data_IF_526069838917
#
_entry.id   IF_526069838917
#
_cell.length_a   1.000
_cell.length_b   1.000
_cell.length_c   1.000
_cell.angle_alpha   90.00
_cell.angle_beta   90.00
_cell.angle_gamma   90.00
#
_symmetry.space_group_name_H-M   'P 1'
#
loop_
_entity.id
_entity.type
_entity.pdbx_description
1 polymer ?
#
# COMPACT_ATOMS: atom_id res chain seq x y z
N UNK A 1 17.68 -8.02 8.56
CA UNK A 1 17.55 -7.61 8.48
C UNK A 1 17.58 -7.93 6.67
N UNK A 2 17.59 -7.64 7.02
CA UNK A 2 16.89 -7.68 6.45
C UNK A 2 17.41 -7.33 4.90
N UNK A 3 18.37 -7.10 5.03
CA UNK A 3 18.29 -7.32 3.82
C UNK A 3 17.54 -7.67 2.91
N UNK A 4 17.08 -8.43 3.03
CA UNK A 4 16.36 -8.79 2.29
C UNK A 4 14.99 -8.69 2.03
N UNK A 5 14.72 -7.53 1.48
CA UNK A 5 13.11 -6.71 1.41
C UNK A 5 12.17 -8.14 0.57
N UNK A 6 12.00 -8.99 -0.52
CA UNK A 6 11.10 -9.30 -0.94
C UNK A 6 10.20 -9.45 -0.69
N UNK A 7 9.26 -8.52 -1.01
CA UNK A 7 8.14 -7.83 -0.72
C UNK A 7 7.46 -8.28 0.67
N UNK A 8 8.43 -7.82 1.84
CA UNK A 8 7.97 -8.10 3.23
C UNK A 8 7.83 -6.57 3.60
N UNK A 9 7.28 -6.70 5.01
CA UNK A 9 6.94 -4.84 5.57
C UNK A 9 7.91 -4.32 5.49
N UNK A 10 8.53 -2.64 4.90
CA UNK A 10 9.15 -2.66 5.11
C UNK A 10 8.87 -0.75 5.33
N UNK A 11 9.62 -0.12 6.15
CA UNK A 11 9.27 1.25 6.63
C UNK A 11 10.00 2.32 5.94
N UNK A 12 9.57 3.13 5.10
CA UNK A 12 10.31 3.82 3.58
C UNK A 12 10.47 5.14 4.80
N UNK A 13 9.38 5.69 5.79
CA UNK A 13 9.64 6.77 6.74
C UNK A 13 9.42 5.69 7.89
N UNK A 14 9.86 7.38 9.09
CA UNK A 14 8.73 6.27 10.37
C UNK A 14 7.34 5.66 10.66
N UNK A 15 6.57 6.57 9.32
CA UNK A 15 4.99 6.39 9.50
C UNK A 15 4.29 5.67 8.09
N UNK A 16 5.57 5.17 7.15
CA UNK A 16 4.92 5.30 5.68
C UNK A 16 5.72 3.85 5.46
N UNK A 17 4.70 2.60 5.73
CA UNK A 17 5.56 1.31 5.42
C UNK A 17 4.36 0.86 3.95
N UNK A 18 5.95 -0.23 3.35
CA UNK A 18 5.32 -0.41 2.55
C UNK A 18 5.45 -2.21 2.29
N UNK A 19 4.21 -3.01 2.09
CA UNK A 19 4.35 -4.57 2.11
C UNK A 19 3.45 -4.96 0.68
N UNK A 20 4.15 -6.25 0.20
CA UNK A 20 4.11 -6.65 -1.00
C UNK A 20 2.76 -7.58 -0.27
N UNK A 21 2.23 -7.51 0.04
CA UNK A 21 0.76 -8.57 0.34
C UNK A 21 0.03 -8.54 -1.18
N UNK A 22 -0.02 -10.01 -1.54
CA UNK A 22 -0.78 -9.37 -3.34
C UNK A 22 -1.44 -10.84 -3.69
N UNK A 23 -2.00 -11.21 -2.25
CA UNK A 23 -3.23 -12.57 -2.21
C UNK A 23 -3.66 -12.61 -1.02
N UNK A 24 -4.94 -13.43 -1.09
CA UNK A 24 -5.81 -13.17 0.25
C UNK A 24 -4.98 -13.48 1.74
N UNK A 25 -4.13 -14.50 1.34
CA UNK A 25 -3.19 -15.07 2.30
C UNK A 25 -2.37 -13.66 3.18
N UNK A 26 -1.72 -13.17 2.07
CA UNK A 26 -0.25 -12.37 2.68
C UNK A 26 -1.19 -11.02 3.16
N UNK A 27 -2.34 -10.83 2.44
CA UNK A 27 -3.34 -9.38 3.13
C UNK A 27 -3.44 -9.93 4.38
N UNK A 28 -3.79 -11.43 4.77
CA UNK A 28 -4.38 -11.60 5.93
C UNK A 28 -3.61 -11.40 7.08
N UNK A 29 -2.15 -11.61 7.20
CA UNK A 29 -0.78 -11.81 7.79
C UNK A 29 -0.37 -9.88 7.74
N UNK A 30 -0.68 -9.39 6.68
CA UNK A 30 -0.27 -7.97 7.25
C UNK A 30 -1.39 -7.67 7.95
N UNK A 31 -2.69 -7.67 7.63
CA UNK A 31 -3.88 -6.96 8.93
C UNK A 31 -3.43 -7.24 10.10
N UNK A 32 -2.93 -8.95 10.46
CA UNK A 32 -2.70 -9.26 11.67
C UNK A 32 -1.43 -8.74 11.91
N UNK A 33 -0.62 -8.08 11.40
CA UNK A 33 0.61 -7.59 11.77
C UNK A 33 -0.08 -5.84 11.99
N UNK A 34 -0.67 -5.24 11.63
CA UNK A 34 -1.45 -4.13 11.85
C UNK A 34 -1.91 -4.28 12.99
N UNK A 35 -2.50 -5.38 13.13
CA UNK A 35 -3.82 -5.00 14.60
C UNK A 35 -2.89 -5.68 15.82
N UNK A 36 -2.10 -6.31 15.35
CA UNK A 36 -1.09 -6.83 16.68
C UNK A 36 -0.05 -5.91 16.98
N UNK A 37 0.86 -4.94 16.33
CA UNK A 37 1.67 -4.14 16.84
C UNK A 37 1.41 -2.67 16.30
N UNK A 38 0.49 -2.31 15.20
CA UNK A 38 0.42 -0.81 15.50
C UNK A 38 -1.20 -0.96 15.45
N UNK A 39 -1.62 -1.37 16.78
CA UNK A 39 -3.17 -1.05 17.01
C UNK A 39 -3.59 0.30 17.38
N UNK A 40 -2.46 1.16 17.65
CA UNK A 40 -2.70 2.32 18.43
C UNK A 40 -2.82 3.61 17.09
N UNK A 41 -2.65 2.95 16.00
CA UNK A 41 -2.46 3.80 14.99
C UNK A 41 -3.50 3.99 14.16
N UNK A 42 -4.40 5.26 13.57
CA UNK A 42 -4.65 5.67 12.59
C UNK A 42 -4.26 5.22 11.52
N UNK A 43 -4.78 3.65 10.36
CA UNK A 43 -3.91 3.60 9.53
C UNK A 43 -4.87 3.71 8.35
N UNK A 44 -4.01 4.17 7.09
CA UNK A 44 -4.63 4.59 5.67
C UNK A 44 -3.86 3.57 5.09
N UNK A 45 -4.35 3.62 4.18
CA UNK A 45 -4.05 2.25 3.46
C UNK A 45 -4.13 2.56 1.51
N UNK A 46 -3.24 2.26 0.97
CA UNK A 46 -2.75 2.26 -0.82
C UNK A 46 -2.98 1.21 -0.96
N UNK A 47 -3.66 1.13 -2.26
CA UNK A 47 -3.64 -0.43 -3.10
C UNK A 47 -3.55 -0.29 -4.35
N UNK A 48 -2.97 -0.98 -5.06
CA UNK A 48 -2.75 -1.20 -6.50
C UNK A 48 -2.49 -2.97 -6.45
N UNK A 49 -3.18 -3.64 -7.73
CA UNK A 49 -3.10 -4.59 -8.41
C UNK A 49 -2.73 -5.04 -9.47
N UNK A 50 -2.06 -6.10 -10.30
CA UNK A 50 -2.19 -6.39 -11.24
C UNK A 50 -3.29 -7.56 -11.73
N UNK A 51 -4.09 -7.28 -13.08
CA UNK A 51 -5.46 -8.31 -13.47
C UNK A 51 -5.11 -9.46 -13.04
N UNK A 52 -4.63 -9.75 -12.90
CA UNK A 52 -4.10 -11.67 -13.22
C UNK A 52 -4.63 -12.32 -12.51
N UNK A 53 -5.37 -11.47 -11.10
CA UNK A 53 -5.73 -12.17 -9.77
C UNK A 53 -6.96 -11.15 -9.20
N UNK A 54 -8.21 -12.27 -8.89
CA UNK A 54 -9.31 -11.40 -8.09
C UNK A 54 -8.34 -10.12 -6.70
N UNK A 55 -9.14 -9.65 -6.95
CA UNK A 55 -8.78 -8.33 -5.68
C UNK A 55 -10.02 -8.17 -4.86
N UNK A 56 -11.17 -8.50 -4.92
CA UNK A 56 -12.68 -8.19 -4.62
C UNK A 56 -12.19 -8.93 -2.70
N UNK A 57 -11.51 -9.82 -2.55
CA UNK A 57 -11.23 -9.99 -0.77
C UNK A 57 -10.08 -10.31 -0.45
N UNK A 58 -9.06 -8.98 -1.35
CA UNK A 58 -7.87 -8.22 -0.43
C UNK A 58 -8.74 -6.79 -0.66
N UNK A 59 -9.39 -6.60 -1.39
CA UNK A 59 -10.08 -5.14 -0.62
C UNK A 59 -11.20 -5.42 0.15
N UNK A 60 -11.80 -6.35 0.43
CA UNK A 60 -12.92 -6.38 1.80
C UNK A 60 -11.85 -6.81 3.32
N UNK A 61 -10.93 -7.34 3.20
CA UNK A 61 -9.77 -7.52 4.15
C UNK A 61 -9.18 -5.90 4.58
N UNK A 62 -8.34 -5.39 3.66
CA UNK A 62 -8.22 -4.34 3.79
C UNK A 62 -8.63 -3.17 4.46
N UNK A 63 -10.13 -3.11 3.91
CA UNK A 63 -11.09 -1.92 4.00
C UNK A 63 -11.31 -2.44 5.82
N UNK A 64 -11.25 -2.96 5.89
CA UNK A 64 -11.49 -3.23 7.66
C UNK A 64 -10.45 -2.97 9.08
N UNK A 65 -9.39 -2.93 8.44
CA UNK A 65 -8.74 -2.06 9.25
C UNK A 65 -7.97 -0.59 9.05
N UNK A 66 -8.78 -0.03 7.77
CA UNK A 66 -8.32 1.17 8.20
C UNK A 66 -8.87 2.18 6.66
N UNK A 67 -8.76 3.03 6.08
CA UNK A 67 -9.15 3.89 5.32
C UNK A 67 -8.51 3.82 3.66
N UNK A 68 -8.92 3.01 3.22
CA UNK A 68 -8.06 2.48 1.90
C UNK A 68 -8.76 3.41 0.72
N UNK A 69 -7.61 3.50 -0.11
CA UNK A 69 -7.85 4.60 -1.73
C UNK A 69 -7.42 3.15 -2.21
N UNK A 70 -7.67 3.24 -3.65
CA UNK A 70 -7.16 2.24 -4.64
C UNK A 70 -6.59 3.20 -5.54
N UNK A 71 -5.22 2.38 -6.65
CA UNK A 71 -4.75 3.12 -7.64
C UNK A 71 -4.43 2.36 -8.70
N UNK A 72 -4.13 3.19 -9.79
CA UNK A 72 -3.25 1.76 -10.84
C UNK A 72 -1.94 2.13 -11.01
N UNK A 73 -1.22 2.16 -12.15
CA UNK A 73 0.40 2.28 -11.48
C UNK A 73 0.69 1.40 -13.38
N UNK A 74 1.99 2.26 -13.36
CA UNK A 74 2.46 2.39 -14.94
C UNK A 74 3.28 0.48 -14.52
N UNK A 75 2.24 -0.18 -15.49
CA UNK A 75 2.60 -1.43 -15.71
C UNK A 75 1.55 -2.24 -16.91
N UNK A 76 1.63 -3.03 -17.71
CA UNK A 76 0.64 -3.10 -18.99
C UNK A 76 -0.27 -4.03 -18.36
N UNK A 77 -0.09 -4.48 -17.25
CA UNK A 77 -1.42 -5.74 -16.48
C UNK A 77 -1.80 -5.02 -15.58
N UNK A 78 -1.50 -3.37 -14.60
CA UNK A 78 -2.01 -3.01 -13.58
C UNK A 78 -3.25 -2.67 -13.47
N UNK A 79 -4.43 -2.75 -12.60
CA UNK A 79 -6.05 -2.88 -12.53
C UNK A 79 -6.79 -1.41 -12.96
N UNK A 80 -7.11 -1.10 -13.91
CA UNK A 80 -7.12 0.51 -14.11
C UNK A 80 -8.71 0.60 -13.47
N UNK A 81 -8.16 2.10 -12.98
CA UNK A 81 -9.31 2.84 -12.12
C UNK A 81 -10.74 2.68 -12.62
N UNK A 82 -10.88 2.58 -13.62
CA UNK A 82 -12.60 1.90 -13.94
C UNK A 82 -12.63 0.66 -13.87
N UNK A 83 -11.97 -0.33 -13.39
CA UNK A 83 -11.93 -1.33 -12.72
C UNK A 83 -12.31 -1.95 -11.69
N UNK A 84 -12.11 -0.86 -10.72
CA UNK A 84 -12.48 -1.33 -9.14
C UNK A 84 -13.43 -0.50 -9.00
N UNK A 85 -14.37 -1.27 -7.15
CA UNK A 85 -15.97 -0.73 -7.40
C UNK A 85 -15.60 0.51 -6.55
N UNK A 86 -16.98 1.16 -7.64
CA UNK A 86 -16.92 2.33 -7.26
C UNK A 86 -17.26 3.15 -5.54
N UNK A 87 -17.51 1.62 -4.77
CA UNK A 87 -17.57 2.44 -3.58
C UNK A 87 -15.42 2.65 -2.62
N UNK A 88 -14.97 2.59 -3.56
CA UNK A 88 -13.37 2.96 -3.21
C UNK A 88 -13.34 4.41 -3.79
N UNK A 89 -12.66 4.97 -2.57
CA UNK A 89 -11.82 6.24 -3.03
C UNK A 89 -10.58 5.78 -3.55
N UNK A 90 -10.63 6.59 -5.36
CA UNK A 90 -9.17 6.22 -5.64
C UNK A 90 -8.58 7.61 -5.91
N UNK A 91 -7.90 7.63 -6.12
CA UNK A 91 -6.12 8.68 -6.73
C UNK A 91 -5.50 8.15 -7.72
N UNK A 92 -5.08 9.29 -9.12
CA UNK A 92 -4.77 8.26 -9.87
C UNK A 92 -3.45 8.03 -10.02
N UNK A 93 -2.49 8.58 -8.92
CA UNK A 93 -0.91 7.33 -8.74
C UNK A 93 -0.53 7.81 -7.40
N UNK A 94 0.25 6.34 -7.16
CA UNK A 94 0.69 6.77 -5.83
C UNK A 94 1.86 7.73 -5.44
N UNK A 95 1.90 8.75 -6.42
CA UNK A 95 2.90 9.86 -5.80
C UNK A 95 2.46 11.11 -5.15
N UNK A 96 1.25 11.12 -6.28
CA UNK A 96 0.26 11.87 -5.32
C UNK A 96 -0.34 11.87 -4.06
N UNK A 97 -0.95 10.67 -3.94
CA UNK A 97 -1.19 10.34 -2.45
C UNK A 97 -0.40 10.44 -1.64
N UNK A 98 0.77 10.09 -2.23
CA UNK A 98 1.86 10.35 -0.51
C UNK A 98 1.95 12.04 -0.58
N UNK A 99 2.08 12.76 -1.69
CA UNK A 99 1.89 13.89 -1.01
C UNK A 99 1.20 15.00 -0.55
N UNK A 100 0.05 14.50 -0.94
CA UNK A 100 -1.20 15.00 -0.33
C UNK A 100 -1.63 14.42 0.84
N UNK A 101 -1.25 12.99 1.43
CA UNK A 101 -1.63 12.36 2.34
C UNK A 101 -1.07 12.58 3.44
N UNK A 102 0.20 11.92 2.63
CA UNK A 102 1.49 11.38 3.84
C UNK A 102 1.74 12.06 4.96
N UNK A 103 1.87 12.53 6.24
CA UNK A 103 2.55 13.64 7.08
C UNK A 103 3.17 13.20 7.96
N UNK A 104 4.01 14.13 9.40
CA UNK A 104 4.50 13.24 9.85
C UNK A 104 3.94 12.96 11.27
N UNK A 105 2.38 12.57 11.15
CA UNK A 105 1.38 13.05 12.25
C UNK A 105 2.01 11.25 12.78
N UNK A 106 2.59 11.28 14.10
CA UNK A 106 2.91 10.04 14.71
C UNK A 106 2.10 9.38 15.07
N UNK A 107 0.79 9.50 15.46
CA UNK A 107 -0.84 8.87 15.26
C UNK A 107 -1.20 8.40 14.04
N UNK A 108 -0.79 8.62 13.12
CA UNK A 108 -1.22 7.44 11.41
C UNK A 108 -0.20 6.91 11.45
N UNK A 109 -0.72 5.67 10.70
CA UNK A 109 0.53 4.89 9.84
C UNK A 109 -0.40 4.72 9.11
N UNK A 110 0.76 5.16 7.77
CA UNK A 110 0.84 5.00 6.11
C UNK A 110 0.75 3.56 5.07
N UNK A 111 0.41 2.81 4.95
CA UNK A 111 0.51 1.36 4.56
C UNK A 111 0.28 1.37 2.65
N UNK A 112 1.61 1.31 2.40
CA UNK A 112 1.24 0.81 0.39
C UNK A 112 1.07 -0.56 0.33
N UNK A 113 0.14 -1.04 -0.03
CA UNK A 113 0.55 -2.72 -0.45
C UNK A 113 -0.44 -3.01 -2.27
N UNK A 114 0.14 -4.61 -2.34
CA UNK A 114 -0.40 -4.79 -3.61
C UNK A 114 0.93 -5.29 -4.49
N UNK A 115 0.68 -5.13 -5.79
CA UNK A 115 1.65 -5.85 -6.59
C UNK A 115 3.38 -5.89 -6.07
N UNK A 116 3.67 -6.65 -5.58
CA UNK A 116 5.29 -6.44 -5.78
C UNK A 116 5.97 -5.33 -7.11
N UNK A 117 5.63 -5.68 -7.84
CA UNK A 117 5.81 -4.66 -8.88
C UNK A 117 4.71 -3.06 -8.91
N UNK A 118 4.21 -3.01 -8.39
CA UNK A 118 3.62 -1.81 -7.69
C UNK A 118 4.63 -1.07 -6.56
N UNK A 119 5.09 -2.01 -5.16
CA UNK A 119 5.58 -1.59 -3.90
C UNK A 119 7.03 -1.41 -4.25
N UNK A 120 7.71 -2.10 -6.03
CA UNK A 120 8.97 -1.70 -6.07
C UNK A 120 9.12 -0.17 -6.71
N UNK A 121 7.66 0.23 -7.45
CA UNK A 121 7.93 1.68 -8.16
C UNK A 121 8.07 2.22 -6.70
N UNK A 122 6.76 2.16 -5.87
CA UNK A 122 6.84 2.75 -5.05
C UNK A 122 8.15 3.51 -3.91
N UNK A 123 8.78 2.07 -3.88
CA UNK A 123 10.05 1.82 -3.03
C UNK A 123 10.96 2.96 -3.54
N UNK A 124 10.97 2.59 -4.91
CA UNK A 124 11.91 3.29 -5.80
C UNK A 124 11.88 4.96 -5.92
N UNK A 125 10.73 5.48 -5.60
CA UNK A 125 10.42 6.71 -5.92
C UNK A 125 10.71 7.31 -4.60
N UNK A 126 10.10 7.01 -3.63
CA UNK A 126 10.53 7.06 -2.40
C UNK A 126 11.78 7.66 -1.75
N UNK A 127 12.87 6.28 -1.98
CA UNK A 127 14.53 6.53 -1.63
C UNK A 127 15.07 7.32 -2.52
N UNK A 128 14.89 7.84 -3.85
CA UNK A 128 15.00 8.91 -4.47
C UNK A 128 14.57 10.12 -3.94
N UNK A 129 13.57 10.10 -3.34
CA UNK A 129 12.81 11.71 -3.11
C UNK A 129 13.97 12.03 -1.51
N UNK A 130 14.29 10.68 -0.99
CA UNK A 130 15.07 10.95 0.38
C UNK A 130 16.45 11.70 0.01
N UNK A 131 17.12 10.99 -1.13
CA UNK A 131 18.22 11.34 -1.24
C UNK A 131 18.47 12.85 -1.94
N UNK A 132 17.96 13.55 -2.59
CA UNK A 132 17.51 14.87 -3.33
C UNK A 132 17.58 15.66 -2.16
N UNK A 133 17.82 15.34 -1.13
CA UNK A 133 17.65 16.35 0.71
C UNK A 133 19.14 16.62 0.76
#
# INVERSE_FOLDING_TARGET
AHANWRGRTEFLRPNLMIDGAHNNESVKVLIDLLQSEHADKEIELLFAAIDTKPIDGMLDQLKSVGDLTVTSFDYPNSVKLDKYPEVYKQVPDFKTWIKEHVTTDNKKLYVITGSLYFISQVRKWVLEQASDV
#
